data_IF_731305237203
#
_entry.id   IF_731305237203
#
_cell.length_a   1.000
_cell.length_b   1.000
_cell.length_c   1.000
_cell.angle_alpha   90.00
_cell.angle_beta   90.00
_cell.angle_gamma   90.00
#
_symmetry.space_group_name_H-M   'P 1'
#
loop_
_entity.id
_entity.type
_entity.pdbx_description
1 polymer ?
#
# COMPACT_ATOMS: atom_id res chain seq x y z
N UNK A 1 3.14 34.28 -2.67
CA UNK A 1 1.65 33.95 -2.41
C UNK A 1 2.14 33.56 -0.96
N UNK A 2 1.10 33.45 -0.24
CA UNK A 2 1.43 33.04 1.42
C UNK A 2 0.88 31.76 1.61
N UNK A 3 1.27 31.27 2.57
CA UNK A 3 0.96 29.67 3.48
C UNK A 3 -0.93 29.53 3.92
N UNK A 4 -1.31 30.84 4.23
CA UNK A 4 -2.97 30.99 4.37
C UNK A 4 -3.84 30.83 3.39
N UNK A 5 -3.71 31.27 1.79
CA UNK A 5 -4.02 30.97 0.73
C UNK A 5 -4.64 29.59 0.24
N UNK A 6 -3.82 28.45 0.73
CA UNK A 6 -4.35 27.58 0.27
C UNK A 6 -5.15 26.53 0.80
N UNK A 7 -5.77 26.69 2.08
CA UNK A 7 -6.76 26.18 2.28
C UNK A 7 -8.36 27.13 2.25
N UNK A 8 -7.98 27.76 1.48
CA UNK A 8 -9.47 27.86 0.63
C UNK A 8 -10.04 27.54 -0.62
N UNK A 9 -9.02 26.87 -1.18
CA UNK A 9 -8.97 26.23 -2.49
C UNK A 9 -9.26 24.62 -2.08
N UNK A 10 -9.01 24.37 -1.16
CA UNK A 10 -9.55 22.45 -0.75
C UNK A 10 -10.72 21.96 -0.69
N UNK A 11 -11.99 22.97 -0.83
CA UNK A 11 -13.20 22.60 -0.41
C UNK A 11 -13.84 23.42 -1.46
N UNK A 12 -14.61 22.80 -2.24
CA UNK A 12 -15.81 23.29 -2.91
C UNK A 12 -17.08 23.20 -2.05
N UNK A 13 -17.50 24.73 -2.48
CA UNK A 13 -18.65 25.24 -1.18
C UNK A 13 -19.53 24.55 -1.14
N UNK A 14 -19.90 23.80 0.27
CA UNK A 14 -21.12 23.57 0.96
C UNK A 14 -21.54 21.82 1.18
N UNK A 15 -21.26 21.50 2.35
CA UNK A 15 -21.91 21.83 3.47
C UNK A 15 -21.17 21.31 4.78
N UNK A 16 -21.64 22.05 6.21
CA UNK A 16 -21.01 21.75 7.14
C UNK A 16 -19.81 21.96 7.46
N UNK A 17 -19.25 23.32 8.04
CA UNK A 17 -18.02 23.63 9.07
C UNK A 17 -18.47 22.96 10.30
N UNK A 18 -17.32 22.25 10.72
CA UNK A 18 -17.21 21.88 12.28
C UNK A 18 -17.53 22.97 13.58
N UNK A 19 -18.26 23.02 14.06
CA UNK A 19 -19.12 23.66 15.21
C UNK A 19 -17.97 23.34 16.01
N UNK A 20 -16.71 23.85 16.19
CA UNK A 20 -15.66 24.18 17.53
C UNK A 20 -15.02 25.15 17.44
N UNK A 21 -15.39 26.44 17.22
CA UNK A 21 -14.08 27.73 17.70
C UNK A 21 -13.90 27.57 18.79
N UNK A 22 -12.92 27.65 19.11
CA UNK A 22 -11.94 27.99 20.35
C UNK A 22 -12.12 29.31 20.60
N UNK A 23 -11.93 29.74 21.81
CA UNK A 23 -12.45 30.76 22.60
C UNK A 23 -11.75 32.40 21.63
N UNK A 24 -10.70 31.91 20.88
CA UNK A 24 -9.90 33.43 19.93
C UNK A 24 -10.55 32.82 18.62
N UNK A 25 -11.06 32.46 17.97
CA UNK A 25 -12.07 32.13 16.78
C UNK A 25 -11.02 31.29 15.75
N UNK A 26 -10.04 31.17 16.49
CA UNK A 26 -9.11 30.09 15.72
C UNK A 26 -9.47 28.64 15.03
N UNK A 27 -9.65 28.50 13.69
CA UNK A 27 -10.10 26.86 13.14
C UNK A 27 -8.69 26.04 14.38
N UNK A 28 -9.15 24.90 14.92
CA UNK A 28 -8.14 23.75 15.28
C UNK A 28 -7.75 23.35 14.05
N UNK A 29 -6.15 23.65 13.50
CA UNK A 29 -5.63 23.31 12.26
C UNK A 29 -5.41 21.25 12.14
N UNK A 30 -5.37 21.13 13.40
CA UNK A 30 -5.37 19.29 13.28
C UNK A 30 -6.49 18.71 13.28
N UNK A 31 -7.69 19.21 13.31
CA UNK A 31 -9.35 19.22 13.04
C UNK A 31 -9.56 19.07 11.58
N UNK A 32 -9.47 20.22 10.87
CA UNK A 32 -9.43 20.71 9.40
C UNK A 32 -8.08 19.64 8.60
N UNK A 33 -6.95 19.46 9.13
CA UNK A 33 -6.20 18.20 8.56
C UNK A 33 -6.41 16.95 8.94
N UNK A 34 -7.16 16.03 9.66
CA UNK A 34 -7.84 14.99 10.07
C UNK A 34 -8.91 15.01 8.77
N UNK A 35 -10.18 15.83 9.09
CA UNK A 35 -11.16 15.86 7.63
C UNK A 35 -10.93 15.61 6.34
N UNK A 36 -9.72 16.28 6.19
CA UNK A 36 -8.96 16.26 4.79
C UNK A 36 -8.31 14.98 3.96
N UNK A 37 -7.09 14.26 5.55
CA UNK A 37 -7.35 12.91 5.57
C UNK A 37 -8.12 11.94 5.20
N UNK A 38 -9.40 12.13 5.59
CA UNK A 38 -10.45 10.88 5.81
C UNK A 38 -11.18 11.45 4.43
N UNK A 39 -11.51 12.53 4.18
CA UNK A 39 -12.13 12.82 2.38
C UNK A 39 -11.03 12.22 1.85
N UNK A 40 -9.71 12.30 1.50
CA UNK A 40 -9.08 11.98 0.60
C UNK A 40 -8.79 10.43 0.50
N UNK A 41 -8.67 9.62 2.60
CA UNK A 41 -9.00 7.92 2.41
C UNK A 41 -10.03 8.07 1.66
N UNK A 42 -11.48 8.61 2.05
CA UNK A 42 -12.56 8.19 1.18
C UNK A 42 -12.81 7.97 -0.49
N UNK A 43 -12.10 9.27 -0.97
CA UNK A 43 -12.14 9.15 -2.33
C UNK A 43 -11.21 8.04 -2.84
N UNK A 44 -9.94 7.70 -2.05
CA UNK A 44 -9.03 7.01 -2.51
C UNK A 44 -9.67 5.25 -2.61
N UNK A 45 -10.59 5.32 -1.83
CA UNK A 45 -11.61 3.99 -1.87
C UNK A 45 -12.77 3.84 -2.74
N UNK A 46 -13.76 5.15 -3.18
CA UNK A 46 -14.61 5.31 -3.96
C UNK A 46 -13.64 4.56 -5.63
N UNK A 47 -12.67 5.16 -5.44
CA UNK A 47 -12.46 4.64 -7.41
C UNK A 47 -11.87 3.20 -7.44
N UNK A 48 -11.88 2.28 -6.33
CA UNK A 48 -11.42 0.82 -5.95
C UNK A 48 -12.83 -0.21 -6.43
N UNK A 49 -14.20 0.95 -7.09
CA UNK A 49 -15.02 -0.24 -6.91
C UNK A 49 -14.95 -0.64 -8.53
N UNK A 50 -13.83 -0.23 -9.33
CA UNK A 50 -13.69 -0.70 -10.67
C UNK A 50 -12.96 -2.01 -10.82
N UNK A 51 -12.51 -2.79 -9.70
CA UNK A 51 -12.51 -4.08 -9.26
C UNK A 51 -13.18 -5.25 -10.12
N UNK A 52 -14.77 -4.68 -9.56
CA UNK A 52 -15.69 -5.62 -9.99
C UNK A 52 -16.02 -5.94 -11.76
N UNK A 53 -15.68 -5.06 -12.70
CA UNK A 53 -15.58 -5.32 -13.88
C UNK A 53 -15.74 -6.87 -14.13
N UNK A 54 -16.48 -7.38 -14.59
CA UNK A 54 -17.10 -8.90 -15.27
C UNK A 54 -15.66 -8.77 -16.57
N UNK A 55 -15.16 -10.08 -16.84
CA UNK A 55 -14.22 -10.68 -17.41
C UNK A 55 -13.59 -9.88 -17.67
N UNK A 56 -12.70 -9.24 -17.02
CA UNK A 56 -11.29 -8.65 -17.03
C UNK A 56 -10.14 -10.15 -15.93
N UNK A 57 -8.85 -10.49 -16.30
CA UNK A 57 -8.84 -11.40 -15.82
C UNK A 57 -7.98 -11.04 -14.33
N UNK A 58 -7.60 -11.86 -13.67
CA UNK A 58 -7.38 -11.46 -12.22
C UNK A 58 -5.51 -10.42 -12.32
N UNK A 59 -4.84 -11.22 -13.51
CA UNK A 59 -3.70 -10.16 -13.53
C UNK A 59 -3.54 -8.64 -13.72
N UNK A 60 -4.83 -8.60 -14.59
CA UNK A 60 -5.41 -6.99 -15.23
C UNK A 60 -5.52 -6.33 -14.31
N UNK A 61 -6.61 -6.65 -13.32
CA UNK A 61 -7.54 -6.27 -12.12
C UNK A 61 -6.34 -6.16 -11.52
N UNK A 62 -5.00 -6.77 -11.19
CA UNK A 62 -3.85 -6.89 -9.92
C UNK A 62 -2.79 -5.57 -10.46
N UNK A 63 -2.80 -5.57 -11.45
CA UNK A 63 -1.99 -4.50 -12.34
C UNK A 63 -2.64 -2.69 -12.28
N UNK A 64 -4.09 -3.07 -12.77
CA UNK A 64 -4.73 -1.76 -12.18
C UNK A 64 -5.14 -1.78 -11.14
N UNK A 65 -4.67 -2.35 -10.11
CA UNK A 65 -5.28 -1.98 -8.33
C UNK A 65 -3.54 -1.29 -8.36
N UNK A 66 -2.39 -1.79 -8.55
CA UNK A 66 -1.19 -1.14 -8.48
C UNK A 66 -1.41 0.21 -8.74
N UNK A 67 -1.59 0.47 -10.37
CA UNK A 67 -1.41 1.19 -11.10
C UNK A 67 -2.57 2.75 -10.34
N UNK A 68 -3.94 1.84 -9.82
CA UNK A 68 -4.35 2.95 -9.45
C UNK A 68 -4.00 3.44 -8.16
N UNK A 69 -3.04 3.20 -6.97
CA UNK A 69 -2.52 3.77 -6.30
C UNK A 69 -1.19 4.84 -6.46
N UNK A 70 -0.89 4.53 -7.60
CA UNK A 70 0.53 5.19 -8.15
C UNK A 70 -0.18 6.73 -9.02
N UNK A 71 -1.62 6.69 -9.22
CA UNK A 71 -2.25 7.34 -9.88
C UNK A 71 -3.11 8.25 -8.79
N UNK A 72 -3.17 7.86 -8.12
CA UNK A 72 -4.09 8.47 -6.55
C UNK A 72 -3.09 9.54 -6.54
N UNK A 73 -1.56 8.53 -5.83
CA UNK A 73 -0.41 9.44 -5.03
C UNK A 73 0.13 10.75 -6.24
N UNK A 74 0.43 10.12 -7.29
CA UNK A 74 0.20 11.43 -8.78
C UNK A 74 -0.81 12.74 -8.33
N UNK A 75 -2.02 12.58 -8.56
CA UNK A 75 -2.76 13.16 -8.43
C UNK A 75 -3.07 14.34 -6.94
N UNK A 76 -2.26 13.43 -6.19
CA UNK A 76 -2.59 14.11 -4.43
C UNK A 76 -1.24 14.45 -4.17
N UNK A 77 -0.05 14.77 -4.92
CA UNK A 77 1.34 14.28 -4.73
C UNK A 77 1.56 15.52 -3.62
N UNK A 78 0.96 16.86 -3.92
CA UNK A 78 1.50 17.82 -3.10
C UNK A 78 1.19 17.90 -1.51
N UNK A 79 -0.19 17.21 -1.07
CA UNK A 79 -0.51 16.82 -0.18
C UNK A 79 0.12 15.12 0.80
N UNK A 80 0.71 14.12 -0.82
CA UNK A 80 1.45 13.23 -0.08
C UNK A 80 2.93 13.33 0.25
N UNK A 81 3.60 14.76 -0.43
CA UNK A 81 4.99 15.26 0.02
C UNK A 81 5.15 15.84 1.32
N UNK A 82 3.75 15.81 1.67
CA UNK A 82 3.89 16.52 3.25
C UNK A 82 3.87 15.32 4.10
N UNK A 83 3.89 14.31 3.75
CA UNK A 83 3.67 13.06 4.77
C UNK A 83 4.12 13.29 6.24
N UNK A 84 5.36 13.90 5.99
CA UNK A 84 6.27 13.82 8.10
C UNK A 84 5.44 14.86 8.73
N UNK A 85 4.49 15.89 8.14
CA UNK A 85 3.79 16.53 8.79
C UNK A 85 2.34 15.97 9.71
N UNK A 86 2.46 15.78 10.65
CA UNK A 86 1.69 14.99 11.70
C UNK A 86 1.19 13.64 12.19
N UNK A 87 3.00 12.94 12.13
CA UNK A 87 2.96 11.72 11.84
C UNK A 87 1.92 10.71 12.17
N UNK A 88 1.72 10.97 13.31
CA UNK A 88 0.22 10.07 14.61
C UNK A 88 -0.49 9.93 13.79
N UNK A 89 -1.63 10.84 13.16
CA UNK A 89 -2.64 11.50 12.76
C UNK A 89 -2.92 10.22 11.08
N UNK A 90 -1.47 10.61 10.81
CA UNK A 90 -1.31 9.89 9.35
C UNK A 90 -1.02 8.50 9.38
N UNK A 91 -0.59 8.02 10.50
CA UNK A 91 -0.32 6.72 10.75
C UNK A 91 -1.38 5.77 10.44
N UNK A 92 -1.92 6.34 11.61
CA UNK A 92 -3.87 5.46 11.53
C UNK A 92 -5.00 5.67 10.42
N UNK A 93 -4.49 6.78 9.52
CA UNK A 93 -5.33 6.74 8.45
C UNK A 93 -4.64 5.85 7.60
N UNK A 94 -3.10 5.58 7.17
CA UNK A 94 -2.44 5.00 6.51
C UNK A 94 -3.11 3.29 6.90
N UNK A 95 -3.06 3.43 8.11
CA UNK A 95 -3.72 1.36 8.30
C UNK A 95 -5.29 1.21 8.15
N UNK A 96 -6.07 2.53 7.82
CA UNK A 96 -7.44 2.21 7.74
C UNK A 96 -7.28 2.09 6.59
N UNK A 97 -6.66 3.25 5.59
CA UNK A 97 -6.91 2.83 4.02
C UNK A 97 -6.32 1.44 3.55
N UNK A 98 -5.24 1.00 3.78
CA UNK A 98 -4.87 -0.05 4.24
C UNK A 98 -5.87 -1.41 3.99
N UNK A 99 -6.09 -1.27 5.49
CA UNK A 99 -7.25 -2.26 5.82
C UNK A 99 -8.47 -2.44 4.73
N UNK A 100 -8.70 -1.34 4.20
CA UNK A 100 -9.82 -1.54 3.19
C UNK A 100 -9.51 -1.83 1.97
N UNK A 101 -7.78 -1.62 1.71
CA UNK A 101 -7.57 -2.05 0.11
C UNK A 101 -7.30 -3.72 0.46
N UNK A 102 -6.58 -4.28 1.54
CA UNK A 102 -6.67 -5.59 1.69
C UNK A 102 -8.05 -6.07 1.16
N UNK A 103 -9.27 -5.77 1.84
CA UNK A 103 -10.32 -6.08 1.53
C UNK A 103 -11.09 -6.24 0.08
N UNK A 104 -10.25 -5.55 -0.63
CA UNK A 104 -10.73 -5.05 -2.34
C UNK A 104 -9.72 -6.09 -2.86
N UNK A 105 -8.35 -6.12 -2.33
CA UNK A 105 -7.17 -6.85 -3.37
C UNK A 105 -8.30 -8.60 -3.01
N UNK A 106 -8.66 -8.70 -1.94
CA UNK A 106 -8.88 -10.48 -1.43
C UNK A 106 -10.01 -11.12 -2.61
N UNK A 107 -10.79 -10.22 -3.13
CA UNK A 107 -11.54 -10.98 -4.22
C UNK A 107 -10.57 -11.29 -5.80
N UNK A 108 -9.59 -10.28 -5.88
CA UNK A 108 -9.23 -10.04 -6.81
C UNK A 108 -8.07 -11.63 -7.13
N UNK A 109 -7.33 -11.46 -5.68
CA UNK A 109 -6.94 -12.60 -5.28
C UNK A 109 -6.80 -13.95 -5.45
N UNK A 110 -8.71 -14.16 -4.92
CA UNK A 110 -9.14 -15.58 -4.83
C UNK A 110 -9.46 -15.68 -6.50
N UNK A 111 -9.92 -14.83 -7.26
CA UNK A 111 -10.41 -15.15 -9.30
C UNK A 111 -8.72 -15.43 -9.27
N UNK A 112 -7.71 -14.60 -9.20
CA UNK A 112 -6.60 -15.46 -9.83
C UNK A 112 -6.14 -16.57 -9.38
N UNK A 113 -6.38 -16.98 -8.31
CA UNK A 113 -6.47 -18.50 -7.62
C UNK A 113 -7.35 -19.39 -8.38
N UNK A 114 -8.53 -19.32 -8.49
CA UNK A 114 -9.74 -20.48 -9.42
C UNK A 114 -8.95 -20.31 -10.93
N UNK A 115 -8.33 -18.88 -11.62
CA UNK A 115 -7.90 -19.10 -12.80
C UNK A 115 -6.28 -19.85 -13.02
N UNK A 116 -5.92 -20.41 -11.73
CA UNK A 116 -5.01 -20.57 -11.58
C UNK A 116 -3.43 -19.93 -12.32
N UNK A 117 -3.50 -18.25 -12.28
CA UNK A 117 -2.69 -17.35 -12.21
C UNK A 117 -1.88 -17.16 -11.10
N UNK A 118 -2.89 -16.80 -10.30
CA UNK A 118 -1.82 -16.79 -8.55
C UNK A 118 -1.56 -18.14 -8.02
N UNK A 119 -0.67 -18.26 -7.25
CA UNK A 119 0.13 -19.37 -6.54
C UNK A 119 -0.15 -18.73 -5.09
N UNK A 120 -0.96 -18.60 -4.51
CA UNK A 120 -0.43 -18.37 -2.81
C UNK A 120 -1.41 -19.53 -1.77
N UNK A 121 -0.77 -19.94 -0.49
CA UNK A 121 -1.12 -20.71 -0.09
C UNK A 121 -2.26 -19.92 1.07
N UNK A 122 -1.64 -18.88 1.13
CA UNK A 122 -2.45 -17.86 2.72
C UNK A 122 -2.77 -16.60 2.10
N UNK A 123 -3.93 -16.56 1.50
CA UNK A 123 -4.44 -15.36 1.08
C UNK A 123 -4.50 -14.27 1.40
N UNK A 124 -4.83 -14.65 2.92
CA UNK A 124 -5.35 -13.23 3.82
C UNK A 124 -3.91 -12.71 4.04
N UNK A 125 -3.25 -13.11 4.32
CA UNK A 125 -2.06 -12.91 4.99
C UNK A 125 -0.58 -12.38 3.78
N UNK A 126 -1.11 -12.82 2.45
CA UNK A 126 -0.66 -12.13 1.52
C UNK A 126 -1.48 -11.26 1.00
N UNK A 127 -1.95 -11.27 1.03
CA UNK A 127 -2.91 -9.45 0.28
C UNK A 127 -2.39 -8.85 1.58
N UNK A 128 -2.84 -8.72 3.16
CA UNK A 128 -2.06 -8.14 3.77
C UNK A 128 -0.61 -7.52 4.15
N UNK A 129 0.69 -8.32 3.27
CA UNK A 129 1.46 -8.40 3.53
C UNK A 129 1.84 -7.70 1.97
N UNK A 130 1.11 -7.67 1.05
CA UNK A 130 1.05 -7.02 -0.07
C UNK A 130 0.81 -5.47 0.22
N UNK A 131 -0.55 -5.45 0.56
CA UNK A 131 -0.89 -3.88 0.78
C UNK A 131 -0.53 -2.96 2.16
N UNK A 132 0.01 -3.87 2.85
CA UNK A 132 0.97 -2.78 4.10
C UNK A 132 1.84 -2.46 3.70
N UNK A 133 2.49 -3.67 3.47
CA UNK A 133 4.54 -3.62 2.76
C UNK A 133 4.31 -2.30 1.60
N UNK A 134 3.56 -2.66 0.74
CA UNK A 134 3.54 -1.26 -0.24
C UNK A 134 3.18 -0.02 0.35
N UNK A 135 2.08 0.23 1.22
CA UNK A 135 1.68 1.68 1.71
C UNK A 135 2.96 2.17 2.35
N UNK A 136 3.07 1.05 3.84
CA UNK A 136 4.25 1.77 4.88
C UNK A 136 6.07 2.35 3.88
N UNK A 137 6.24 1.18 2.79
CA UNK A 137 7.10 1.61 2.27
C UNK A 137 7.07 2.94 2.07
N UNK A 138 5.80 2.75 1.12
CA UNK A 138 6.23 4.16 -0.36
C UNK A 138 5.95 5.33 0.93
N UNK A 139 5.03 5.28 2.19
CA UNK A 139 5.66 6.68 2.91
C UNK A 139 6.72 7.08 3.80
N UNK A 140 7.30 5.76 3.92
CA UNK A 140 8.42 6.25 4.87
C UNK A 140 9.13 6.37 4.16
N UNK A 141 9.52 6.16 2.81
CA UNK A 141 11.16 7.02 1.69
C UNK A 141 10.45 8.05 1.19
N UNK A 142 9.01 8.77 1.19
CA UNK A 142 8.14 9.53 0.07
C UNK A 142 9.14 11.21 0.26
N UNK A 143 9.70 11.67 -1.00
CA UNK A 143 10.90 12.40 -0.41
C UNK A 143 10.34 13.68 -0.91
N UNK A 144 10.05 15.13 -0.37
CA UNK A 144 9.36 16.42 -0.28
C UNK A 144 9.98 16.83 -1.92
N UNK A 145 10.65 16.50 -2.58
CA UNK A 145 11.22 16.69 -4.09
C UNK A 145 11.30 15.19 -5.01
N UNK A 146 10.62 15.91 -6.23
CA UNK A 146 11.00 14.72 -7.12
C UNK A 146 10.03 13.62 -7.28
N UNK A 147 9.02 13.56 -6.38
CA UNK A 147 7.87 12.15 -6.02
C UNK A 147 7.76 11.41 -7.41
N UNK A 148 7.14 12.36 -8.73
CA UNK A 148 7.44 11.49 -9.58
C UNK A 148 7.86 10.70 -10.50
N UNK A 149 9.65 10.94 -9.85
CA UNK A 149 10.45 9.86 -10.62
C UNK A 149 10.60 8.70 -9.18
N UNK A 150 10.17 9.30 -8.06
CA UNK A 150 10.08 7.99 -6.76
C UNK A 150 9.16 7.10 -6.92
N UNK A 151 7.92 7.60 -7.47
CA UNK A 151 6.63 6.63 -7.85
C UNK A 151 6.77 6.16 -9.06
N UNK A 152 7.66 6.44 -10.11
CA UNK A 152 7.82 5.39 -11.06
C UNK A 152 8.92 4.54 -10.86
N UNK A 153 9.76 4.83 -10.14
CA UNK A 153 10.86 3.65 -9.28
C UNK A 153 10.17 2.43 -8.51
N UNK A 154 9.42 3.00 -7.39
CA UNK A 154 8.50 2.31 -6.86
C UNK A 154 7.48 1.39 -7.39
N UNK A 155 6.84 1.68 -8.23
CA UNK A 155 6.09 1.18 -9.23
C UNK A 155 6.84 -0.13 -9.61
N UNK A 156 7.67 -0.10 -10.49
CA UNK A 156 8.78 -1.07 -11.25
C UNK A 156 8.97 -1.91 -10.05
N UNK A 157 9.60 -1.47 -9.41
CA UNK A 157 10.20 -2.06 -7.23
C UNK A 157 9.01 -3.49 -7.22
N UNK A 158 7.71 -2.89 -7.00
CA UNK A 158 6.39 -3.63 -6.51
C UNK A 158 5.89 -4.25 -7.77
N UNK A 159 5.77 -4.01 -8.85
CA UNK A 159 5.95 -5.60 -10.07
C UNK A 159 6.41 -6.56 -9.47
N UNK A 160 8.08 -6.09 -9.70
CA UNK A 160 9.05 -7.51 -9.22
C UNK A 160 8.90 -7.92 -8.47
N UNK A 161 8.91 -7.78 -7.13
CA UNK A 161 8.11 -8.41 -6.15
C UNK A 161 6.95 -9.49 -6.41
N UNK A 162 5.94 -8.51 -6.97
CA UNK A 162 4.71 -9.00 -6.84
C UNK A 162 4.78 -10.82 -7.65
N UNK A 163 5.78 -10.53 -8.78
CA UNK A 163 6.02 -12.13 -9.58
C UNK A 163 5.96 -13.08 -8.77
N UNK A 164 6.41 -12.72 -7.51
CA UNK A 164 6.14 -14.15 -6.59
C UNK A 164 4.46 -15.15 -6.77
N UNK A 165 3.64 -13.96 -6.82
CA UNK A 165 2.23 -14.18 -6.96
C UNK A 165 2.13 -15.45 -8.02
N UNK A 166 2.71 -15.46 -9.22
CA UNK A 166 2.53 -16.16 -10.21
C UNK A 166 3.49 -17.22 -10.83
N UNK A 167 4.36 -17.64 -9.59
CA UNK A 167 5.64 -18.56 -9.51
C UNK A 167 4.65 -19.85 -8.68
N UNK A 168 4.51 -20.80 -9.58
CA UNK A 168 4.08 -22.15 -8.66
C UNK A 168 5.53 -22.93 -7.82
N UNK A 169 5.48 -22.41 -6.75
CA UNK A 169 6.84 -22.88 -5.97
C UNK A 169 6.22 -24.48 -5.49
N UNK A 170 6.67 -25.21 -6.24
CA UNK A 170 6.45 -26.74 -5.49
C UNK A 170 7.34 -26.89 -4.60
N UNK A 171 6.78 -26.70 -3.35
CA UNK A 171 8.07 -26.75 -1.87
C UNK A 171 8.58 -28.41 -1.88
N UNK A 172 8.18 -29.00 -2.53
CA UNK A 172 9.07 -30.47 -2.25
C UNK A 172 10.56 -30.65 -3.03
N UNK A 173 10.63 -29.13 -3.73
CA UNK A 173 11.95 -29.08 -4.57
C UNK A 173 13.03 -28.64 -3.63
N UNK A 174 12.45 -27.60 -2.85
CA UNK A 174 13.06 -27.18 -1.82
C UNK A 174 13.87 -27.87 -0.52
N UNK A 175 12.75 -28.26 -0.19
CA UNK A 175 12.65 -29.11 1.65
C UNK A 175 13.80 -30.31 1.28
N UNK A 176 14.25 -30.53 0.20
CA UNK A 176 14.84 -32.31 -0.10
C UNK A 176 16.32 -31.79 0.00
N UNK A 177 16.64 -30.31 -1.08
CA UNK A 177 18.11 -29.90 -1.46
C UNK A 177 19.12 -29.31 -0.42
N UNK A 178 17.70 -28.41 0.32
CA UNK A 178 18.93 -27.52 0.96
C UNK A 178 18.57 -27.65 2.54
N UNK A 179 17.47 -28.69 2.84
CA UNK A 179 18.21 -29.20 4.50
C UNK A 179 18.69 -30.01 4.88
N UNK A 180 18.94 -31.32 3.52
CA UNK A 180 19.78 -32.16 3.01
C UNK A 180 21.20 -31.20 2.79
N UNK A 181 21.61 -29.95 2.70
CA UNK A 181 23.18 -30.06 2.55
C UNK A 181 23.23 -29.02 3.67
N UNK A 182 22.34 -28.37 4.24
CA UNK A 182 22.80 -28.03 5.62
C UNK A 182 22.79 -28.68 6.76
N UNK A 183 22.52 -29.66 6.66
CA UNK A 183 22.95 -31.18 7.40
C UNK A 183 24.27 -31.62 6.99
N UNK A 184 24.12 -32.10 5.84
CA UNK A 184 25.61 -32.71 5.64
C UNK A 184 26.40 -31.54 6.16
N UNK A 185 26.67 -30.53 5.70
CA UNK A 185 27.17 -29.08 6.03
C UNK A 185 27.66 -29.44 7.49
N UNK A 186 26.25 -29.23 8.44
CA UNK A 186 26.93 -29.40 9.91
C UNK A 186 27.35 -30.60 10.39
N UNK A 187 27.06 -31.81 9.56
CA UNK A 187 27.86 -33.04 10.15
C UNK A 187 28.94 -33.16 9.63
N UNK A 188 29.87 -32.48 8.78
CA UNK A 188 31.04 -32.48 8.34
C UNK A 188 32.02 -31.69 8.99
N UNK A 189 30.93 -30.23 9.96
CA UNK A 189 31.57 -29.03 10.62
C UNK A 189 31.75 -30.13 11.94
N UNK A 190 30.97 -31.08 12.31
CA UNK A 190 31.00 -31.95 13.74
C UNK A 190 32.14 -32.85 13.34
N UNK A 191 32.20 -33.61 12.35
CA UNK A 191 33.53 -34.42 12.06
C UNK A 191 34.81 -33.80 12.07
N UNK A 192 35.11 -32.56 11.83
CA UNK A 192 35.77 -31.96 11.51
C UNK A 192 36.48 -30.90 12.57
N UNK A 193 36.03 -31.36 13.81
CA UNK A 193 36.19 -30.77 15.49
C UNK A 193 36.26 -31.69 16.10
N UNK A 194 37.18 -32.70 15.84
CA UNK A 194 38.03 -33.87 16.49
C UNK A 194 39.39 -33.72 15.97
N UNK A 195 40.21 -32.65 16.63
CA UNK A 195 41.84 -32.74 16.75
C UNK A 195 41.67 -32.14 18.44
#
# INVERSE_FOLDING_TARGET
>A
MSRKQYLFILFPKKKSVPKNLDKEGKVDNTEIFEAACEFYATESLRETQIFNEPGMPAIDKLNYFIQYFFDYTLKHKEFESNYHENSEIRASRIDKVAAKMVENLIPIMEEGIREGTFHCENLQTTARFIVFGMLHTFHDEIPEKNIEAYIQHFVIFIRKILIFLTIKTDWVVLKVNEFTRIQNLCQIIQQGKTI
#
